data_IF_589898486597
#
_entry.id   IF_589898486597
#
_cell.length_a   1.000
_cell.length_b   1.000
_cell.length_c   1.000
_cell.angle_alpha   90.00
_cell.angle_beta   90.00
_cell.angle_gamma   90.00
#
_symmetry.space_group_name_H-M   'P 1'
#
loop_
_entity.id
_entity.type
_entity.pdbx_description
1 polymer ?
#
# COMPACT_ATOMS: atom_id res chain seq x y z
N UNK A 1 -2.88 10.61 -20.01
CA UNK A 1 -3.24 11.55 -20.85
C UNK A 1 -1.57 11.85 -20.34
N UNK A 2 -0.64 12.33 -21.49
CA UNK A 2 0.72 12.67 -21.28
C UNK A 2 1.03 14.42 -20.19
N UNK A 3 1.77 14.21 -19.40
CA UNK A 3 1.74 15.38 -18.94
C UNK A 3 2.30 16.24 -19.89
N UNK A 4 1.92 17.72 -20.15
CA UNK A 4 2.63 18.74 -21.40
C UNK A 4 3.90 19.11 -20.93
N UNK A 5 4.67 19.54 -22.47
CA UNK A 5 6.04 19.83 -22.13
C UNK A 5 6.07 21.36 -21.21
N UNK A 6 5.05 22.17 -20.75
CA UNK A 6 4.60 23.05 -19.97
C UNK A 6 5.00 22.16 -18.27
N UNK A 7 3.97 21.24 -18.33
CA UNK A 7 3.70 20.60 -16.78
C UNK A 7 5.50 19.96 -16.31
N UNK A 8 5.98 20.10 -17.32
CA UNK A 8 7.66 18.82 -16.83
C UNK A 8 8.28 20.12 -16.61
N UNK A 9 8.60 21.48 -17.84
CA UNK A 9 9.68 22.30 -16.90
C UNK A 9 8.90 23.29 -15.71
N UNK A 10 7.76 23.01 -15.46
CA UNK A 10 7.40 24.18 -14.38
C UNK A 10 7.84 23.30 -13.24
N UNK A 11 7.68 22.05 -13.61
CA UNK A 11 8.02 21.11 -12.11
C UNK A 11 9.89 20.48 -11.57
N UNK A 12 10.92 20.86 -12.63
CA UNK A 12 12.04 21.03 -12.98
C UNK A 12 11.98 22.32 -12.20
N UNK A 13 11.49 23.64 -12.24
CA UNK A 13 11.96 24.85 -11.77
C UNK A 13 11.25 24.50 -10.35
N UNK A 14 10.18 24.12 -9.36
CA UNK A 14 9.34 23.78 -8.44
C UNK A 14 10.87 23.03 -7.63
N UNK A 15 11.43 22.10 -8.50
CA UNK A 15 12.04 21.42 -7.57
C UNK A 15 13.54 22.03 -7.40
N UNK A 16 14.06 22.52 -8.48
CA UNK A 16 15.14 23.54 -8.11
C UNK A 16 15.22 24.51 -7.13
N UNK A 17 14.06 25.28 -6.99
CA UNK A 17 13.05 26.42 -5.90
C UNK A 17 13.36 25.35 -4.59
N UNK A 18 12.66 24.62 -4.61
CA UNK A 18 12.88 23.41 -3.81
C UNK A 18 13.66 23.24 -2.96
N UNK A 19 14.64 23.03 -3.86
CA UNK A 19 16.41 22.49 -3.55
C UNK A 19 17.26 23.58 -2.70
N UNK A 20 17.03 24.74 -3.18
CA UNK A 20 17.43 26.34 -2.59
C UNK A 20 16.98 26.45 -0.84
N UNK A 21 15.53 26.28 -1.08
CA UNK A 21 15.00 26.91 0.38
C UNK A 21 14.32 25.83 0.95
N UNK A 22 14.83 24.72 0.90
CA UNK A 22 15.02 23.52 2.14
C UNK A 22 15.80 22.90 2.57
N UNK A 23 15.59 22.28 3.61
CA UNK A 23 16.94 21.15 3.84
C UNK A 23 17.15 20.34 3.09
N UNK A 24 18.05 18.97 3.34
CA UNK A 24 18.05 17.54 2.72
C UNK A 24 17.19 16.98 3.02
N UNK A 25 16.74 17.14 4.62
CA UNK A 25 16.29 16.19 5.41
C UNK A 25 13.99 16.38 4.94
N UNK A 26 14.34 17.65 4.19
CA UNK A 26 12.79 17.57 3.60
C UNK A 26 13.07 16.95 1.96
N UNK A 27 14.21 16.77 1.53
CA UNK A 27 14.48 16.26 0.02
C UNK A 27 13.20 15.60 -0.55
N UNK A 28 12.43 14.64 -0.03
CA UNK A 28 11.94 13.67 -0.19
C UNK A 28 10.44 14.44 -0.76
N UNK A 29 10.42 15.29 -0.60
CA UNK A 29 8.87 16.02 -0.80
C UNK A 29 9.21 17.45 -2.05
N UNK A 30 10.23 17.36 -2.51
CA UNK A 30 10.37 18.71 -3.35
C UNK A 30 9.53 17.94 -5.05
N UNK A 31 9.17 17.13 -5.15
CA UNK A 31 8.14 16.16 -6.21
C UNK A 31 6.93 16.63 -5.94
N UNK A 32 6.21 17.05 -4.48
CA UNK A 32 4.89 17.50 -4.45
C UNK A 32 4.27 19.09 -4.44
N UNK A 33 5.63 19.64 -4.09
CA UNK A 33 5.72 21.16 -3.67
C UNK A 33 5.68 21.66 -5.49
N UNK A 34 4.66 22.27 -5.56
CA UNK A 34 4.07 22.94 -4.62
C UNK A 34 1.88 22.51 -4.76
N UNK A 35 2.01 21.56 -5.88
CA UNK A 35 0.96 20.95 -6.15
C UNK A 35 -0.20 20.38 -4.40
N UNK A 36 0.58 19.76 -3.83
CA UNK A 36 0.03 19.14 -2.52
C UNK A 36 -0.05 20.07 -1.22
N UNK A 37 -1.12 20.29 -0.92
CA UNK A 37 -1.50 20.65 1.02
C UNK A 37 -1.87 19.32 1.59
N UNK A 38 -1.16 19.16 2.41
CA UNK A 38 -1.33 18.09 4.43
C UNK A 38 -2.60 18.60 5.15
N UNK A 39 -3.00 17.98 5.85
CA UNK A 39 -3.36 18.54 7.49
C UNK A 39 -2.84 17.25 8.40
N UNK A 40 -2.51 17.35 9.27
CA UNK A 40 -2.32 16.39 10.03
C UNK A 40 -2.79 16.82 11.71
N UNK A 41 -3.08 15.68 12.60
CA UNK A 41 -3.36 15.86 13.98
C UNK A 41 -2.02 16.68 14.71
N UNK A 42 -2.27 17.15 16.02
CA UNK A 42 -1.17 17.41 16.95
C UNK A 42 -0.03 16.46 17.41
N UNK A 43 -0.32 15.12 16.78
CA UNK A 43 0.54 13.96 17.47
C UNK A 43 1.11 13.80 15.75
N UNK A 44 1.01 14.84 14.97
CA UNK A 44 1.52 14.29 13.01
C UNK A 44 0.53 13.46 12.62
N UNK A 45 -0.07 12.83 12.68
CA UNK A 45 -0.96 12.16 12.13
C UNK A 45 -1.61 12.38 10.94
N UNK A 46 -0.95 11.63 9.58
CA UNK A 46 -1.79 11.96 8.08
C UNK A 46 -3.37 11.86 7.86
N UNK A 47 -3.89 13.08 8.38
CA UNK A 47 -5.60 13.28 8.02
C UNK A 47 -6.08 13.79 6.67
N UNK A 48 -5.50 14.75 5.98
CA UNK A 48 -5.90 14.98 4.56
C UNK A 48 -5.35 15.03 3.84
N UNK A 49 -5.43 15.42 2.57
CA UNK A 49 -4.34 15.60 1.31
C UNK A 49 -4.88 16.30 0.87
N UNK A 50 -4.82 17.39 0.04
CA UNK A 50 -5.28 17.95 -0.96
C UNK A 50 -4.08 18.18 -2.20
N UNK A 51 -4.59 17.77 -3.68
CA UNK A 51 -3.83 17.86 -4.63
C UNK A 51 -5.02 19.31 -5.59
N UNK A 52 -3.51 20.52 -5.92
CA UNK A 52 -4.57 21.30 -6.98
C UNK A 52 -5.65 22.11 -5.82
N UNK A 53 -5.52 22.22 -4.21
CA UNK A 53 -6.52 22.49 -3.59
C UNK A 53 -8.17 21.79 -3.64
N UNK A 54 -7.46 20.49 -4.17
CA UNK A 54 -9.11 19.51 -4.13
C UNK A 54 -8.82 18.43 -3.42
N UNK A 55 -9.30 17.97 -2.08
CA UNK A 55 -9.29 16.81 -1.10
C UNK A 55 -9.78 15.56 -2.04
N UNK A 56 -7.83 15.05 -2.03
CA UNK A 56 -7.80 13.97 -2.74
C UNK A 56 -7.95 12.31 -2.04
N UNK A 57 -7.68 12.52 -0.28
CA UNK A 57 -7.47 11.67 0.40
C UNK A 57 -8.10 12.18 1.71
N UNK A 58 -9.26 11.12 2.31
CA UNK A 58 -9.47 11.80 3.91
C UNK A 58 -9.09 10.43 4.72
N UNK A 59 -8.61 10.78 5.65
CA UNK A 59 -7.91 9.59 6.27
C UNK A 59 -9.05 9.57 8.17
N UNK A 60 -9.60 10.68 8.18
CA UNK A 60 -10.58 10.85 9.16
C UNK A 60 -11.43 9.65 9.47
N UNK A 61 -12.08 8.87 8.40
CA UNK A 61 -13.17 8.02 8.39
C UNK A 61 -12.71 6.71 8.25
N UNK A 62 -12.38 6.14 9.05
CA UNK A 62 -12.44 4.34 8.56
C UNK A 62 -13.45 3.61 8.77
N UNK A 63 -13.97 2.90 7.74
CA UNK A 63 -15.47 2.41 7.91
C UNK A 63 -14.91 0.99 8.60
N UNK A 64 -14.97 0.57 9.52
CA UNK A 64 -15.21 -1.11 9.58
C UNK A 64 -15.54 -2.16 9.05
N UNK A 65 -15.27 -2.74 8.54
CA UNK A 65 -16.39 -4.11 7.99
C UNK A 65 -17.41 -4.11 8.93
N UNK A 66 -18.52 -4.73 7.84
CA UNK A 66 -19.68 -5.92 8.93
C UNK A 66 -19.57 -7.20 8.70
N UNK A 67 -18.11 -8.03 8.72
CA UNK A 67 -18.09 -8.88 8.78
C UNK A 67 -16.68 -8.73 9.59
N UNK A 68 -16.12 -9.92 10.05
CA UNK A 68 -14.75 -10.16 11.29
C UNK A 68 -13.66 -11.29 9.83
N UNK A 69 -14.32 -11.82 8.78
CA UNK A 69 -13.50 -11.99 7.91
C UNK A 69 -13.30 -11.24 6.69
N UNK A 70 -12.02 -11.56 6.26
CA UNK A 70 -11.35 -10.99 5.37
C UNK A 70 -10.38 -12.38 4.49
N UNK A 71 -10.60 -11.91 2.95
CA UNK A 71 -9.45 -12.66 1.51
C UNK A 71 -8.65 -11.47 1.44
N UNK A 72 -7.14 -11.27 2.48
CA UNK A 72 -6.38 -10.62 1.65
C UNK A 72 -5.54 -11.37 0.40
N UNK A 73 -6.19 -10.99 -1.01
CA UNK A 73 -5.44 -11.65 -2.20
C UNK A 73 -4.40 -11.19 -2.79
N UNK A 74 -3.25 -11.91 -2.67
CA UNK A 74 -1.54 -11.17 -3.23
C UNK A 74 -1.85 -11.75 -4.94
N UNK A 75 -0.75 -11.79 -5.44
CA UNK A 75 -0.03 -11.75 -6.70
C UNK A 75 0.90 -13.40 -7.41
N UNK A 76 1.03 -13.78 -6.48
CA UNK A 76 1.95 -15.27 -6.92
C UNK A 76 0.97 -15.90 -7.40
N UNK A 77 1.88 -17.09 -8.22
CA UNK A 77 1.14 -17.54 -8.86
C UNK A 77 0.75 -19.30 -8.20
N UNK A 78 0.13 -19.10 -6.74
CA UNK A 78 -0.35 -20.28 -6.30
C UNK A 78 -1.96 -19.97 -6.51
N UNK A 79 -2.07 -18.70 -7.12
CA UNK A 79 -3.63 -18.53 -7.34
C UNK A 79 -4.16 -18.96 -7.96
N UNK A 80 -3.61 -19.39 -9.10
CA UNK A 80 -4.05 -20.46 -10.26
C UNK A 80 -4.65 -22.02 -9.69
N UNK A 81 -3.85 -22.24 -8.68
CA UNK A 81 -4.07 -24.15 -7.67
C UNK A 81 -5.01 -23.79 -7.18
N UNK A 82 -6.33 -22.48 -6.53
CA UNK A 82 -7.15 -22.20 -6.21
C UNK A 82 -8.44 -22.67 -7.10
N UNK A 83 -9.55 -23.44 -6.23
CA UNK A 83 -10.51 -23.26 -6.84
C UNK A 83 -11.34 -21.81 -6.99
N UNK A 84 -12.13 -21.83 -7.95
CA UNK A 84 -13.00 -20.59 -7.86
C UNK A 84 -13.82 -20.44 -7.14
N UNK A 85 -14.46 -20.98 -5.85
CA UNK A 85 -15.02 -21.45 -4.78
C UNK A 85 -15.15 -20.36 -4.04
N UNK A 86 -13.17 -19.70 -3.60
CA UNK A 86 -12.45 -19.59 -2.75
C UNK A 86 -12.65 -17.95 -3.03
N UNK A 87 -12.79 -17.36 -4.32
CA UNK A 87 -13.55 -16.09 -4.62
C UNK A 87 -14.68 -15.97 -4.94
N UNK A 88 -15.38 -16.80 -4.61
CA UNK A 88 -17.25 -16.13 -4.18
C UNK A 88 -17.95 -16.54 -3.35
N UNK A 89 -17.04 -16.12 -1.79
CA UNK A 89 -17.74 -16.33 -0.57
C UNK A 89 -18.11 -14.91 -0.50
N UNK A 90 -19.79 -15.22 -0.10
CA UNK A 90 -20.39 -13.91 0.77
C UNK A 90 -20.16 -13.40 1.61
N UNK A 91 -19.90 -13.90 2.74
CA UNK A 91 -19.52 -13.57 4.06
C UNK A 91 -18.00 -13.26 4.85
N UNK A 92 -17.31 -12.81 3.47
CA UNK A 92 -16.36 -11.95 3.49
C UNK A 92 -15.51 -11.13 3.05
N UNK A 93 -14.99 -10.16 3.80
CA UNK A 93 -14.53 -9.05 2.59
C UNK A 93 -13.01 -9.40 1.70
N UNK A 94 -13.39 -9.04 0.79
CA UNK A 94 -12.04 -9.32 -0.34
C UNK A 94 -11.40 -7.91 -0.34
N UNK A 95 -9.67 -8.30 -0.39
CA UNK A 95 -8.84 -7.00 0.18
C UNK A 95 -7.71 -7.73 -1.02
N UNK A 96 -7.29 -6.69 -2.26
CA UNK A 96 -6.66 -6.53 -3.10
C UNK A 96 -5.48 -6.28 -2.86
N UNK A 97 -3.85 -6.67 -3.24
CA UNK A 97 -3.05 -6.11 -3.40
C UNK A 97 -2.40 -5.90 -4.95
N UNK A 98 -1.53 -4.65 -5.50
CA UNK A 98 -0.86 -4.85 -6.81
C UNK A 98 -1.95 -5.40 -7.58
N UNK A 99 -1.59 -6.47 -8.42
CA UNK A 99 -2.30 -6.79 -9.61
C UNK A 99 -3.43 -8.12 -9.47
N UNK A 100 -3.73 -8.01 -8.16
CA UNK A 100 -4.87 -9.14 -7.86
C UNK A 100 -6.20 -8.67 -8.55
N UNK A 101 -6.48 -7.17 -8.76
CA UNK A 101 -7.79 -6.55 -9.60
C UNK A 101 -7.54 -7.75 -11.41
N UNK A 102 -6.37 -8.08 -11.82
CA UNK A 102 -6.52 -9.30 -12.46
C UNK A 102 -7.52 -10.29 -12.42
N UNK A 103 -7.94 -10.64 -11.30
CA UNK A 103 -8.83 -11.82 -11.02
C UNK A 103 -10.07 -10.86 -11.42
N UNK A 104 -11.33 -11.35 -11.99
CA UNK A 104 -12.17 -11.06 -12.63
C UNK A 104 -13.37 -10.95 -11.65
N UNK A 105 -14.46 -10.23 -11.81
CA UNK A 105 -15.75 -10.77 -11.00
C UNK A 105 -15.31 -10.85 -9.22
N UNK A 106 -14.64 -10.81 -8.48
CA UNK A 106 -14.30 -10.25 -7.31
C UNK A 106 -14.70 -8.47 -7.16
N UNK A 107 -15.68 -8.52 -6.22
CA UNK A 107 -15.67 -7.20 -5.79
C UNK A 107 -14.93 -6.81 -4.40
N UNK A 108 -13.93 -6.35 -4.53
CA UNK A 108 -13.01 -5.73 -3.74
C UNK A 108 -13.64 -4.60 -2.92
N UNK A 109 -13.39 -4.66 -1.47
CA UNK A 109 -13.48 -3.99 -0.55
C UNK A 109 -12.98 -2.97 -0.18
N UNK A 110 -11.65 -3.52 0.15
CA UNK A 110 -10.25 -2.58 -0.22
C UNK A 110 -9.04 -2.94 -1.15
N UNK A 111 -8.38 -1.67 -1.44
CA UNK A 111 -7.25 -2.40 -2.26
C UNK A 111 -6.13 -1.26 -2.00
N UNK A 112 -4.86 -2.32 -2.21
CA UNK A 112 -3.91 -1.79 -1.42
C UNK A 112 -2.64 -1.35 -2.87
N UNK A 113 -1.97 -0.23 -3.07
CA UNK A 113 -1.02 -0.44 -3.89
C UNK A 113 0.22 0.56 -3.31
N UNK A 114 1.48 0.72 -3.04
CA UNK A 114 2.76 0.89 -2.76
C UNK A 114 3.71 0.95 -3.36
N UNK A 115 3.94 0.13 -4.08
CA UNK A 115 4.68 -0.01 -5.21
C UNK A 115 4.58 0.80 -6.79
N UNK A 116 5.67 2.27 -6.13
CA UNK A 116 5.57 2.94 -7.69
C UNK A 116 6.04 2.25 -9.21
N UNK A 117 6.71 1.05 -9.09
CA UNK A 117 7.16 0.47 -10.00
C UNK A 117 5.77 0.02 -10.95
N UNK A 118 4.64 -0.91 -9.80
CA UNK A 118 3.61 -1.55 -10.28
C UNK A 118 2.60 -0.44 -11.56
N UNK A 119 2.61 1.01 -10.50
CA UNK A 119 2.20 2.16 -10.59
C UNK A 119 2.57 2.42 -12.24
N UNK A 120 3.67 2.05 -12.09
CA UNK A 120 4.38 3.06 -13.86
C UNK A 120 4.06 2.28 -14.82
N UNK A 121 4.35 0.75 -14.30
CA UNK A 121 4.23 -0.49 -15.53
C UNK A 121 3.06 -1.13 -15.91
N UNK A 122 2.42 -0.94 -14.69
CA UNK A 122 0.65 -2.02 -14.70
C UNK A 122 0.04 -0.92 -15.08
N UNK A 123 -0.20 0.37 -15.09
CA UNK A 123 -1.04 1.19 -14.86
C UNK A 123 -2.80 1.23 -15.51
N UNK A 124 -2.47 -0.25 -17.02
CA UNK A 124 -3.88 -0.57 -17.10
C UNK A 124 -4.86 -1.28 -15.66
N UNK A 125 -4.35 -1.74 -14.44
CA UNK A 125 -4.70 -2.22 -13.69
C UNK A 125 -4.54 -1.85 -12.59
N UNK A 126 -4.25 -0.52 -12.55
CA UNK A 126 -4.41 0.53 -11.29
C UNK A 126 -5.59 1.78 -11.70
N UNK A 127 -6.17 1.82 -13.48
CA UNK A 127 -7.16 2.00 -13.57
C UNK A 127 -8.49 1.22 -13.79
N UNK A 128 -8.67 -0.10 -13.24
CA UNK A 128 -9.55 -0.91 -12.82
C UNK A 128 -9.88 -0.76 -11.51
N UNK A 129 -8.51 -0.41 -10.67
CA UNK A 129 -8.75 -0.09 -9.10
C UNK A 129 -9.44 1.38 -8.74
N UNK A 130 -9.37 1.98 -9.91
CA UNK A 130 -9.77 3.66 -9.73
C UNK A 130 -10.76 3.48 -10.16
N UNK A 131 -11.38 2.62 -11.04
CA UNK A 131 -12.62 2.70 -11.63
C UNK A 131 -14.15 1.50 -10.64
N UNK A 132 -13.06 1.25 -9.08
CA UNK A 132 -14.00 -0.14 -8.52
C UNK A 132 -14.20 1.21 -7.26
N UNK A 133 -15.61 1.03 -6.75
CA UNK A 133 -15.93 1.10 -5.43
C UNK A 133 -15.38 0.88 -4.24
N UNK A 134 -13.95 1.02 -4.20
CA UNK A 134 -13.40 0.44 -2.93
C UNK A 134 -12.92 1.59 -2.25
N UNK A 135 -11.94 0.93 -0.55
CA UNK A 135 -11.65 2.18 -0.13
C UNK A 135 -9.95 1.74 -0.66
N UNK A 136 -8.96 2.25 -1.22
CA UNK A 136 -7.78 2.81 -1.83
C UNK A 136 -6.55 2.98 -0.95
N UNK A 137 -6.06 2.15 -1.00
CA UNK A 137 -4.85 2.87 0.29
C UNK A 137 -3.25 2.76 -0.61
N UNK A 138 -3.08 3.70 -0.52
CA UNK A 138 -1.35 4.31 -1.39
C UNK A 138 -0.54 4.89 -0.50
N UNK A 139 0.76 5.18 -1.41
CA UNK A 139 1.63 5.94 -0.76
C UNK A 139 1.39 7.52 -1.23
N UNK A 140 1.92 8.22 -0.85
CA UNK A 140 2.05 9.71 -1.67
C UNK A 140 2.86 9.34 -2.92
N UNK A 141 3.78 8.69 -2.98
CA UNK A 141 4.41 8.49 -4.08
C UNK A 141 3.25 7.89 -5.59
N UNK A 142 3.17 6.78 -5.22
CA UNK A 142 1.60 6.50 -6.49
C UNK A 142 0.69 7.13 -6.42
N UNK A 143 0.24 8.16 -5.16
CA UNK A 143 -0.71 8.95 -5.49
C UNK A 143 -0.41 9.83 -6.30
N UNK A 144 0.54 10.76 -6.38
CA UNK A 144 1.78 11.98 -7.45
C UNK A 144 1.49 10.90 -8.85
N UNK A 145 2.15 9.78 -8.92
CA UNK A 145 1.97 9.34 -10.55
C UNK A 145 0.21 8.98 -11.19
N UNK A 146 -0.60 8.49 -9.85
CA UNK A 146 -1.86 8.64 -10.35
C UNK A 146 -2.45 9.95 -10.85
N UNK A 147 -2.23 10.51 -9.68
CA UNK A 147 -3.02 11.96 -10.21
C UNK A 147 -2.33 12.75 -11.43
N UNK A 148 -1.66 12.27 -11.40
CA UNK A 148 -0.47 13.14 -12.81
C UNK A 148 -0.93 12.55 -14.37
N UNK A 149 -2.00 11.56 -14.00
CA UNK A 149 -1.90 10.53 -15.20
C UNK A 149 -3.63 10.56 -15.63
N UNK A 150 -4.56 10.47 -14.79
CA UNK A 150 -5.92 10.61 -14.63
C UNK A 150 -6.33 11.68 -14.11
N UNK A 151 -7.80 12.41 -14.49
CA UNK A 151 -8.57 13.14 -13.59
C UNK A 151 -9.47 12.90 -12.61
N UNK A 152 -8.81 13.28 -11.74
CA UNK A 152 -9.82 13.28 -10.13
C UNK A 152 -10.77 13.06 -10.43
N UNK A 153 -11.76 13.88 -11.19
CA UNK A 153 -13.74 13.14 -11.69
C UNK A 153 -13.45 11.82 -12.12
N UNK A 154 -12.60 11.40 -12.26
CA UNK A 154 -12.72 9.87 -12.97
C UNK A 154 -12.14 8.51 -12.02
N UNK A 155 -12.07 9.17 -11.14
CA UNK A 155 -11.79 8.05 -9.68
C UNK A 155 -13.28 7.76 -9.07
N UNK A 156 -13.34 6.67 -8.64
CA UNK A 156 -14.59 6.03 -8.31
C UNK A 156 -14.55 6.01 -6.63
N UNK A 157 -13.15 4.78 -6.54
CA UNK A 157 -12.80 4.41 -4.95
C UNK A 157 -12.16 5.96 -4.34
N UNK A 158 -12.56 5.62 -3.26
CA UNK A 158 -12.08 6.24 -2.09
C UNK A 158 -10.83 6.28 -1.55
N UNK A 159 -9.95 7.12 -1.65
CA UNK A 159 -8.42 6.92 -1.79
C UNK A 159 -7.78 7.68 0.15
N UNK A 160 -6.98 6.61 0.39
CA UNK A 160 -6.71 7.11 1.80
C UNK A 160 -5.06 6.85 1.21
N UNK A 161 -4.58 7.38 1.94
CA UNK A 161 -3.09 7.69 1.78
C UNK A 161 -2.41 7.52 3.41
N UNK A 162 -1.15 6.72 2.87
CA UNK A 162 -0.33 6.35 4.23
C UNK A 162 1.02 6.37 3.66
N UNK A 163 2.27 6.52 5.16
CA UNK A 163 3.05 6.62 5.05
C UNK A 163 4.30 4.96 5.32
N UNK A 164 5.01 5.12 4.46
CA UNK A 164 5.99 3.87 4.64
C UNK A 164 7.38 3.80 5.31
N UNK A 165 7.56 3.21 6.28
CA UNK A 165 8.63 3.25 7.12
C UNK A 165 9.25 2.07 6.11
N UNK A 166 10.66 2.49 5.79
CA UNK A 166 11.90 1.53 5.51
C UNK A 166 13.29 1.71 6.34
N UNK A 167 13.42 0.80 6.91
CA UNK A 167 15.12 1.14 7.56
C UNK A 167 14.52 2.37 8.82
N UNK A 168 13.55 1.81 9.33
CA UNK A 168 13.70 2.95 10.69
C UNK A 168 13.39 4.76 10.06
N UNK A 169 13.21 4.70 9.02
CA UNK A 169 12.60 6.01 8.95
C UNK A 169 11.98 6.44 7.43
N UNK A 170 10.87 7.26 8.04
CA UNK A 170 9.50 7.43 7.59
C UNK A 170 10.19 9.01 6.90
N UNK A 171 9.64 8.84 5.19
CA UNK A 171 10.15 10.07 4.68
C UNK A 171 8.55 10.77 4.62
N UNK A 172 8.14 11.86 5.59
CA UNK A 172 7.21 11.86 5.87
C UNK A 172 6.74 13.06 5.28
N UNK A 173 5.70 12.93 4.39
CA UNK A 173 4.89 13.70 3.95
C UNK A 173 4.39 15.35 3.75
N UNK A 174 5.36 15.90 2.93
CA UNK A 174 5.27 17.63 3.18
C UNK A 174 5.82 17.94 4.81
N UNK A 175 6.92 17.24 5.19
CA UNK A 175 7.43 17.41 6.66
C UNK A 175 8.98 16.97 6.55
N UNK A 176 9.49 17.54 7.42
CA UNK A 176 11.31 16.64 7.40
C UNK A 176 10.63 15.13 7.47
N UNK A 177 11.54 14.53 7.23
CA UNK A 177 12.10 12.81 7.47
C UNK A 177 12.53 12.48 9.11
N UNK A 178 11.78 11.45 9.25
CA UNK A 178 11.87 11.31 10.90
C UNK A 178 11.72 9.60 10.74
N UNK A 179 13.11 9.58 12.19
CA UNK A 179 13.42 7.73 12.37
C UNK A 179 12.52 8.17 13.61
N UNK A 180 11.62 6.60 13.30
CA UNK A 180 10.64 6.41 13.82
C UNK A 180 10.68 6.15 15.02
N UNK A 181 10.18 6.21 16.22
CA UNK A 181 10.15 5.89 17.54
C UNK A 181 9.79 4.43 17.51
N UNK A 182 10.34 3.57 17.69
CA UNK A 182 9.67 1.69 18.34
C UNK A 182 9.16 1.79 19.69
N UNK A 183 9.41 2.43 19.97
CA UNK A 183 8.42 2.39 21.44
C UNK A 183 7.04 3.11 21.09
N UNK A 184 7.39 3.98 20.38
CA UNK A 184 5.64 4.51 20.37
C UNK A 184 4.37 3.87 20.64
N UNK A 185 3.22 3.48 21.59
CA UNK A 185 2.01 2.80 21.70
C UNK A 185 1.58 1.94 20.15
N UNK A 186 1.63 3.06 19.23
CA UNK A 186 1.15 2.82 18.02
C UNK A 186 1.69 1.62 16.83
N UNK A 187 3.16 1.08 17.63
CA UNK A 187 3.78 0.10 17.34
C UNK A 187 4.20 -1.19 18.46
N UNK A 188 3.70 -2.39 17.54
CA UNK A 188 4.34 -3.69 17.86
C UNK A 188 5.65 -3.54 17.69
N UNK A 189 6.73 -4.31 18.60
CA UNK A 189 7.86 -4.58 18.13
C UNK A 189 8.41 -6.15 18.48
N UNK A 190 8.98 -6.75 17.85
CA UNK A 190 9.41 -8.07 17.89
C UNK A 190 10.71 -8.15 16.58
N UNK A 191 12.07 -8.40 17.94
CA UNK A 191 13.39 -8.68 16.66
C UNK A 191 13.83 -7.33 16.15
N UNK A 192 13.56 -6.22 16.79
CA UNK A 192 13.70 -4.82 15.80
C UNK A 192 12.65 -5.08 14.59
N UNK A 193 11.75 -5.74 14.31
CA UNK A 193 10.90 -6.01 12.65
C UNK A 193 9.53 -5.25 14.43
N UNK A 194 8.85 -4.06 12.97
CA UNK A 194 7.87 -3.20 13.56
C UNK A 194 6.22 -3.77 13.09
N UNK A 195 5.42 -3.81 14.05
CA UNK A 195 4.19 -3.91 12.99
C UNK A 195 3.26 -2.48 13.79
N UNK A 196 2.86 -1.99 12.47
CA UNK A 196 1.84 -0.52 12.98
C UNK A 196 0.71 -1.45 12.97
N UNK A 197 0.22 -0.79 13.92
CA UNK A 197 -1.41 -0.76 14.83
C UNK A 197 -2.17 0.74 14.02
N UNK A 198 -1.45 1.69 14.48
CA UNK A 198 -2.25 2.72 13.44
C UNK A 198 -1.66 2.91 12.25
N UNK A 199 -1.78 2.81 11.07
CA UNK A 199 -1.65 2.76 9.79
C UNK A 199 -1.15 3.93 8.99
N UNK A 200 -1.78 4.96 10.14
CA UNK A 200 -1.76 6.29 9.59
C UNK A 200 -0.34 7.30 10.77
N UNK A 201 0.25 6.33 11.30
CA UNK A 201 1.20 6.70 12.00
C UNK A 201 2.59 6.10 11.79
N UNK A 202 2.12 5.54 10.44
CA UNK A 202 2.76 4.96 9.58
C UNK A 202 3.12 3.45 9.62
N UNK A 203 3.39 2.75 8.26
CA UNK A 203 3.06 1.02 8.29
C UNK A 203 4.80 0.56 7.86
N UNK A 204 5.05 -0.35 8.39
CA UNK A 204 6.40 -0.89 7.92
C UNK A 204 6.61 -1.89 6.51
N UNK A 205 7.20 -1.46 6.01
CA UNK A 205 7.00 -2.49 4.34
C UNK A 205 7.71 -3.59 4.53
N UNK A 206 8.94 -3.65 4.93
CA UNK A 206 9.71 -4.87 4.68
C UNK A 206 9.86 -5.39 3.30
N UNK A 207 10.21 -4.77 2.18
CA UNK A 207 10.14 -5.26 0.84
C UNK A 207 9.14 -5.94 0.29
N UNK A 208 7.65 -5.92 0.98
CA UNK A 208 6.32 -6.70 0.34
C UNK A 208 5.38 -5.75 0.54
N UNK A 209 4.70 -5.74 -0.50
CA UNK A 209 3.26 -4.89 -0.32
C UNK A 209 2.20 -5.89 0.85
N UNK A 210 2.29 -7.08 0.74
CA UNK A 210 1.12 -8.24 1.59
C UNK A 210 1.66 -7.60 3.17
N UNK A 211 2.90 -7.36 3.45
CA UNK A 211 3.17 -7.18 5.00
C UNK A 211 2.74 -5.88 4.75
N UNK A 212 2.15 -4.45 4.49
CA UNK A 212 1.80 -3.37 4.86
C UNK A 212 0.27 -3.51 4.80
N UNK A 213 -0.25 -4.73 3.63
CA UNK A 213 -1.66 -5.11 3.43
C UNK A 213 -2.20 -5.72 5.24
N UNK A 214 -1.31 -6.51 6.03
CA UNK A 214 -1.69 -7.00 6.97
C UNK A 214 -1.89 -6.00 8.15
N UNK A 215 -1.14 -4.80 8.48
CA UNK A 215 -1.51 -3.50 9.30
C UNK A 215 -2.63 -2.85 8.55
N UNK A 216 -2.50 -2.92 7.28
CA UNK A 216 -4.19 -2.43 7.11
C UNK A 216 -5.20 -3.18 7.50
N UNK A 217 -5.14 -4.21 7.05
CA UNK A 217 -6.24 -5.29 7.69
C UNK A 217 -6.52 -5.61 9.04
N UNK A 218 -5.86 -5.37 10.14
CA UNK A 218 -5.49 -5.24 11.29
C UNK A 218 -6.41 -3.52 11.81
N UNK A 219 -5.76 -2.85 11.00
CA UNK A 219 -6.69 -1.69 11.26
C UNK A 219 -8.11 -1.38 10.94
N UNK A 220 -8.97 -2.52 9.82
CA UNK A 220 -10.44 -2.60 9.63
C UNK A 220 -10.79 -3.98 10.13
N UNK A 221 -10.47 -3.93 11.89
CA UNK A 221 -10.49 -5.14 12.45
C UNK A 221 -11.10 -6.58 11.97
N UNK A 222 -10.57 -6.79 11.12
CA UNK A 222 -10.93 -8.38 10.88
C UNK A 222 -9.94 -9.05 12.40
N UNK A 223 -10.42 -10.07 12.60
CA UNK A 223 -9.92 -11.87 13.21
C UNK A 223 -9.60 -12.55 12.66
N UNK A 224 -10.11 -12.92 11.45
CA UNK A 224 -10.06 -14.01 10.41
C UNK A 224 -9.44 -13.70 8.88
N UNK A 225 -7.86 -13.95 8.69
CA UNK A 225 -7.49 -13.67 7.77
C UNK A 225 -7.35 -14.66 6.88
N UNK A 226 -7.52 -14.64 5.55
CA UNK A 226 -7.20 -16.10 4.90
C UNK A 226 -6.24 -15.36 3.18
N UNK A 227 -5.15 -15.57 3.67
CA UNK A 227 -4.46 -15.02 2.43
C UNK A 227 -4.21 -16.22 1.71
N UNK A 228 -4.31 -15.43 -0.26
CA UNK A 228 -4.37 -16.15 -1.19
C UNK A 228 -3.28 -15.67 -2.11
N UNK A 229 -2.19 -16.53 -3.06
CA UNK A 229 -1.60 -15.92 -3.69
C UNK A 229 0.10 -15.16 -2.78
N UNK A 230 0.34 -15.78 -1.81
CA UNK A 230 1.31 -15.65 -0.95
C UNK A 230 2.37 -16.09 -1.10
N UNK A 231 3.20 -16.09 -1.88
CA UNK A 231 4.37 -17.31 -2.54
C UNK A 231 5.48 -16.67 -1.78
N UNK A 232 6.40 -17.22 -0.41
CA UNK A 232 7.77 -16.89 -0.21
C UNK A 232 8.09 -17.57 -1.23
N UNK A 233 7.98 -18.62 -2.22
CA UNK A 233 8.97 -19.33 -2.86
C UNK A 233 9.22 -19.05 -4.21
N UNK A 234 9.85 -19.68 -5.22
CA UNK A 234 10.25 -19.60 -6.63
C UNK A 234 10.00 -18.52 -7.41
N UNK A 235 10.46 -16.80 -6.53
CA UNK A 235 10.45 -15.78 -6.86
C UNK A 235 11.31 -15.60 -8.43
N UNK A 236 11.48 -16.69 -8.99
CA UNK A 236 11.73 -16.75 -10.70
C UNK A 236 10.54 -16.67 -11.63
N UNK A 237 8.60 -17.54 -10.92
CA UNK A 237 7.85 -17.76 -11.48
C UNK A 237 7.06 -15.93 -12.04
N UNK A 238 6.63 -15.98 -13.31
CA UNK A 238 5.70 -14.79 -13.47
C UNK A 238 4.47 -14.91 -12.22
N UNK A 239 4.17 -13.37 -11.87
CA UNK A 239 2.90 -12.96 -11.40
C UNK A 239 1.98 -14.00 -12.27
N UNK A 240 0.21 -14.42 -11.25
CA UNK A 240 -0.69 -14.96 -12.05
C UNK A 240 -1.26 -14.31 -13.19
N UNK A 241 -0.80 -12.95 -12.94
CA UNK A 241 -1.02 -12.18 -14.28
C UNK A 241 -0.26 -11.46 -15.45
N UNK A 242 0.74 -12.20 -15.11
CA UNK A 242 1.96 -11.85 -15.65
C UNK A 242 2.17 -13.05 -16.66
N UNK A 243 3.03 -12.70 -18.10
CA UNK A 243 3.63 -13.83 -18.63
C UNK A 243 5.25 -13.78 -18.45
N UNK A 244 5.79 -14.87 -19.08
CA UNK A 244 7.49 -14.41 -18.67
C UNK A 244 7.74 -13.99 -19.46
N UNK A 245 7.27 -13.03 -21.12
CA UNK A 245 8.00 -12.11 -21.40
C UNK A 245 7.46 -10.33 -20.86
N UNK A 246 6.49 -10.69 -20.32
CA UNK A 246 6.23 -9.45 -19.41
C UNK A 246 6.34 -9.15 -17.55
N UNK A 247 6.96 -10.21 -17.20
CA UNK A 247 7.13 -10.11 -15.66
C UNK A 247 8.04 -9.10 -15.09
N UNK A 248 7.88 -8.05 -14.12
CA UNK A 248 7.93 -7.69 -13.52
C UNK A 248 9.17 -7.90 -12.96
N UNK A 249 10.31 -7.53 -12.08
CA UNK A 249 11.32 -7.74 -11.17
C UNK A 249 11.03 -7.51 -10.19
N UNK A 250 11.64 -8.31 -8.84
CA UNK A 250 11.41 -8.34 -7.79
C UNK A 250 12.38 -8.54 -7.17
N UNK A 251 12.39 -7.68 -5.71
CA UNK A 251 13.76 -8.30 -4.72
C UNK A 251 13.30 -9.40 -3.93
N UNK A 252 11.96 -10.07 -3.85
CA UNK A 252 11.99 -10.71 -2.87
C UNK A 252 12.69 -11.96 -2.57
N UNK A 253 13.62 -12.47 -3.23
CA UNK A 253 14.67 -13.36 -3.90
C UNK A 253 15.42 -12.97 -2.31
N UNK A 254 15.86 -11.81 -2.68
CA UNK A 254 17.39 -11.11 -2.21
C UNK A 254 17.17 -10.82 -0.53
N UNK A 255 15.31 -10.44 -0.40
CA UNK A 255 15.00 -9.98 1.17
C UNK A 255 14.12 -10.91 1.53
N UNK A 256 14.36 -12.50 1.24
CA UNK A 256 13.34 -13.49 1.52
C UNK A 256 13.03 -13.79 3.07
N UNK A 257 14.86 -13.34 3.64
CA UNK A 257 14.49 -13.78 4.91
C UNK A 257 14.21 -12.16 6.28
N UNK A 258 14.44 -10.88 5.73
CA UNK A 258 13.84 -9.95 6.49
C UNK A 258 12.66 -10.34 5.85
N UNK A 259 11.65 -10.26 4.81
CA UNK A 259 10.45 -10.53 4.48
C UNK A 259 9.72 -11.41 5.67
N UNK A 260 10.35 -12.63 5.51
CA UNK A 260 9.78 -13.58 6.55
C UNK A 260 10.15 -13.48 7.91
N UNK A 261 11.46 -12.89 8.56
CA UNK A 261 11.46 -11.98 10.37
C UNK A 261 10.37 -11.27 10.05
N UNK A 262 9.77 -9.96 9.53
CA UNK A 262 8.42 -9.44 9.47
C UNK A 262 6.90 -9.81 9.60
N UNK A 263 7.16 -11.31 9.11
CA UNK A 263 5.99 -11.77 8.89
C UNK A 263 5.84 -12.94 10.16
N UNK A 264 6.94 -12.98 10.92
CA UNK A 264 7.28 -13.68 12.17
C UNK A 264 6.29 -12.98 13.61
N UNK A 265 7.08 -11.46 13.14
CA UNK A 265 6.58 -10.36 14.45
C UNK A 265 4.62 -10.01 13.96
N UNK A 266 4.27 -10.17 12.47
CA UNK A 266 2.89 -9.98 12.77
C UNK A 266 2.12 -11.16 13.33
N UNK A 267 2.81 -12.58 12.90
CA UNK A 267 2.58 -13.42 13.31
C UNK A 267 2.36 -13.50 14.73
N UNK A 268 3.46 -13.25 15.42
CA UNK A 268 3.19 -12.82 16.90
C UNK A 268 2.07 -11.74 17.48
N UNK A 269 2.22 -10.84 16.83
CA UNK A 269 1.22 -9.81 17.11
C UNK A 269 0.01 -10.59 17.15
N UNK A 270 -0.74 -10.88 16.27
CA UNK A 270 -1.88 -11.43 15.87
C UNK A 270 -2.15 -12.46 17.00
N UNK A 271 -0.96 -13.71 17.09
CA UNK A 271 -1.41 -14.42 17.97
C UNK A 271 -2.18 -14.06 19.36
N UNK A 272 -1.16 -12.87 19.81
CA UNK A 272 -1.35 -11.78 20.91
C UNK A 272 -2.95 -11.33 21.37
N UNK A 273 -3.23 -11.38 20.16
CA UNK A 273 -4.95 -10.40 19.69
C UNK A 273 -5.81 -11.45 19.30
N UNK A 274 -5.54 -12.87 19.20
CA UNK A 274 -6.45 -14.03 18.88
C UNK A 274 -7.13 -13.55 17.42
N UNK A 275 -6.34 -13.18 16.73
CA UNK A 275 -6.21 -12.77 15.26
C UNK A 275 -5.58 -14.25 14.31
N UNK A 276 -6.41 -15.02 14.00
CA UNK A 276 -6.16 -16.46 13.14
C UNK A 276 -6.14 -15.79 11.74
N UNK A 277 -4.68 -16.29 10.91
CA UNK A 277 -4.05 -15.63 9.62
C UNK A 277 -3.88 -17.40 8.79
N UNK A 278 -4.51 -17.61 7.93
CA UNK A 278 -4.44 -18.30 7.22
C UNK A 278 -3.80 -18.28 5.77
N UNK A 279 -2.75 -18.95 5.13
CA UNK A 279 -2.34 -18.76 3.71
C UNK A 279 -3.02 -20.30 3.40
N UNK A 280 -3.59 -19.95 2.08
CA UNK A 280 -4.17 -20.64 1.35
C UNK A 280 -3.10 -21.27 0.21
N UNK A 281 -1.61 -20.92 0.48
CA UNK A 281 -0.57 -21.07 -0.83
C UNK A 281 -0.46 -22.18 -0.37
N UNK A 282 -0.99 -23.95 -0.99
CA UNK A 282 -0.17 -24.67 0.66
C UNK A 282 2.05 -25.31 0.11
N UNK A 283 1.86 -24.52 -0.96
CA UNK A 283 3.45 -24.86 -1.71
C UNK A 283 3.77 -23.66 -1.84
N UNK A 284 3.78 -22.61 -0.97
CA UNK A 284 4.82 -21.16 -0.72
C UNK A 284 5.60 -21.26 0.51
#
# INVERSE_FOLDING_TARGET
MLPSLSDTLLRNIYKFIYKIFYPKTYKHNRRFWPLYRVQRNEHGRLEKVYFKNQLVSDNLMIQPSTTSKCMLIATGPSIQQLPNEVFQKTDIDYIGVNGAIALDNIHYNSYIIIDHNFVDARFDLVEKVLQSNCTFYTTPRCLDMILRRIKFTDIQCSIKTIETITRDLMEVFLDEEMLVNKTAEHFFIHDDFGFSKDIFNGTFDYFTVAYVALQIVNSLNYTEIFIAGLDMSNFSKPRFYETTDDKQPTLLDIHSETVLRAFDTAALFFKEHQINVYNLSPNS
#
